data_IF_619614339197
#
_entry.id   IF_619614339197
#
_cell.length_a   1.000
_cell.length_b   1.000
_cell.length_c   1.000
_cell.angle_alpha   90.00
_cell.angle_beta   90.00
_cell.angle_gamma   90.00
#
_symmetry.space_group_name_H-M   'P 1'
#
loop_
_entity.id
_entity.type
_entity.pdbx_description
1 polymer ?
#
# COMPACT_ATOMS: atom_id res chain seq x y z
N UNK A 1 98.34 -17.50 -9.47
CA UNK A 1 97.97 -17.09 -8.22
C UNK A 1 97.28 -17.82 -7.53
N UNK A 2 97.31 -17.80 -6.34
CA UNK A 2 96.22 -18.52 -5.64
C UNK A 2 95.05 -18.43 -5.43
N UNK A 3 93.92 -19.62 -5.33
CA UNK A 3 93.16 -20.19 -4.76
C UNK A 3 92.03 -19.71 -4.01
N UNK A 4 91.23 -20.39 -3.84
CA UNK A 4 89.93 -19.68 -2.96
C UNK A 4 88.69 -19.79 -3.17
N UNK A 5 87.98 -21.50 -3.52
CA UNK A 5 86.79 -21.58 -3.19
C UNK A 5 86.67 -20.98 -1.62
N UNK A 6 84.95 -21.04 -1.23
CA UNK A 6 84.64 -21.31 0.37
C UNK A 6 83.13 -21.56 -0.11
N UNK A 7 82.38 -22.35 0.48
CA UNK A 7 80.95 -22.67 0.46
C UNK A 7 80.94 -22.59 1.92
N UNK A 8 79.57 -22.27 1.72
CA UNK A 8 78.25 -22.11 2.82
C UNK A 8 77.11 -22.25 2.82
N UNK A 9 76.57 -24.10 3.10
CA UNK A 9 75.57 -24.76 3.36
C UNK A 9 74.62 -23.97 4.48
N UNK A 10 72.90 -23.85 4.10
CA UNK A 10 72.50 -25.14 3.78
C UNK A 10 70.44 -24.40 4.05
N UNK A 11 70.14 -25.74 3.37
CA UNK A 11 68.75 -25.38 3.21
C UNK A 11 67.65 -25.15 4.30
N UNK A 12 66.13 -24.31 3.74
CA UNK A 12 65.02 -25.04 4.22
C UNK A 12 64.84 -24.33 5.53
N UNK A 13 63.82 -23.40 6.10
CA UNK A 13 62.25 -23.60 6.48
C UNK A 13 61.55 -22.04 6.46
N UNK A 14 60.16 -23.08 6.06
CA UNK A 14 58.92 -22.32 6.71
C UNK A 14 58.55 -20.92 7.13
N UNK A 15 57.15 -20.53 6.51
CA UNK A 15 56.93 -19.56 7.36
C UNK A 15 55.85 -18.30 6.93
N UNK A 16 55.18 -18.08 6.12
CA UNK A 16 54.96 -16.38 5.66
C UNK A 16 53.36 -16.71 5.05
N UNK A 17 52.40 -16.91 6.04
CA UNK A 17 51.06 -16.99 5.68
C UNK A 17 50.76 -15.19 6.42
N UNK A 18 50.60 -14.41 5.13
CA UNK A 18 50.50 -13.44 5.03
C UNK A 18 48.79 -13.40 5.15
N UNK A 19 48.66 -13.53 6.63
CA UNK A 19 46.96 -13.48 7.14
C UNK A 19 46.25 -12.04 6.15
N UNK A 20 46.79 -11.74 5.12
CA UNK A 20 45.27 -10.85 4.88
C UNK A 20 43.85 -11.46 5.76
N UNK A 21 43.71 -11.11 6.47
CA UNK A 21 42.48 -11.37 7.12
C UNK A 21 41.41 -10.06 6.57
N UNK A 22 40.94 -9.93 5.47
CA UNK A 22 40.26 -8.76 5.00
C UNK A 22 39.16 -8.93 5.29
N UNK A 23 38.53 -7.97 6.42
CA UNK A 23 37.15 -8.11 7.15
C UNK A 23 36.25 -8.15 6.01
N UNK A 24 35.13 -8.83 6.33
CA UNK A 24 34.20 -8.84 4.97
C UNK A 24 33.68 -7.77 4.62
N UNK A 25 33.74 -6.13 5.62
CA UNK A 25 33.78 -5.00 5.00
C UNK A 25 34.24 -4.56 3.63
N UNK A 26 35.49 -4.54 3.36
CA UNK A 26 36.16 -4.77 1.92
C UNK A 26 35.68 -4.22 1.05
N UNK A 27 34.83 -5.99 0.78
CA UNK A 27 34.39 -6.31 -0.24
C UNK A 27 33.35 -5.80 -0.82
N UNK A 28 32.33 -5.27 0.24
CA UNK A 28 31.28 -4.24 0.03
C UNK A 28 31.32 -3.43 -0.88
N UNK A 29 32.49 -2.02 -0.76
CA UNK A 29 32.56 -0.52 -1.42
C UNK A 29 33.42 -0.87 -2.89
N UNK A 30 33.45 -2.36 -3.57
CA UNK A 30 33.69 -2.75 -5.16
C UNK A 30 32.24 -2.93 -5.65
N UNK A 31 31.31 -2.87 -5.12
CA UNK A 31 29.84 -2.32 -5.70
C UNK A 31 29.28 -0.96 -6.17
N UNK A 32 30.31 0.04 -6.48
CA UNK A 32 30.14 1.26 -6.73
C UNK A 32 29.10 2.26 -7.44
N UNK A 33 28.19 1.99 -6.38
CA UNK A 33 27.34 2.82 -6.52
C UNK A 33 27.38 3.76 -5.38
N UNK A 34 27.90 5.10 -5.79
CA UNK A 34 27.82 6.01 -4.81
C UNK A 34 26.45 6.86 -4.47
N UNK A 35 26.14 5.79 -3.64
CA UNK A 35 24.74 6.16 -3.43
C UNK A 35 24.29 7.40 -2.18
N UNK A 36 23.63 8.29 -2.15
CA UNK A 36 23.44 9.62 -2.08
C UNK A 36 22.51 9.22 -0.31
N UNK A 37 22.84 9.89 0.60
CA UNK A 37 21.77 9.43 2.12
C UNK A 37 20.53 9.13 1.80
N UNK A 38 20.13 10.24 0.71
CA UNK A 38 18.86 10.54 0.67
C UNK A 38 18.09 9.56 -0.20
N UNK A 39 18.71 8.44 -1.10
CA UNK A 39 18.44 7.15 -1.37
C UNK A 39 18.83 6.30 -0.91
N UNK A 40 19.65 5.99 0.20
CA UNK A 40 19.98 4.57 0.85
C UNK A 40 18.58 4.79 2.12
N UNK A 41 18.38 6.28 2.14
CA UNK A 41 17.16 6.51 3.19
C UNK A 41 15.53 5.78 2.56
N UNK A 42 15.97 6.47 1.15
CA UNK A 42 14.39 6.17 0.51
C UNK A 42 14.34 4.53 0.14
N UNK A 43 15.29 4.05 -0.46
CA UNK A 43 15.54 2.23 -0.44
C UNK A 43 15.26 1.81 0.73
N UNK A 44 15.72 2.31 2.21
CA UNK A 44 15.34 1.33 3.16
C UNK A 44 13.36 1.93 3.48
N UNK A 45 13.18 3.38 3.64
CA UNK A 45 11.55 3.29 3.27
C UNK A 45 11.02 2.41 2.63
N UNK A 46 11.46 2.00 1.34
CA UNK A 46 10.36 1.10 0.54
C UNK A 46 10.75 -0.18 0.65
N UNK A 47 11.91 -0.43 1.45
CA UNK A 47 11.92 -2.17 1.84
C UNK A 47 11.14 -2.68 2.86
N UNK A 48 11.34 -1.55 3.50
CA UNK A 48 10.62 -1.60 4.96
C UNK A 48 8.77 -1.87 4.78
N UNK A 49 8.42 -1.14 4.04
CA UNK A 49 7.30 -0.93 3.31
C UNK A 49 6.80 -2.09 2.75
N UNK A 50 7.62 -2.72 1.92
CA UNK A 50 7.49 -4.05 1.56
C UNK A 50 7.22 -5.37 2.23
N UNK A 51 8.10 -5.28 3.43
CA UNK A 51 8.11 -5.79 4.62
C UNK A 51 7.01 -5.97 5.29
N UNK A 52 6.12 -4.54 5.85
CA UNK A 52 5.13 -4.38 6.54
C UNK A 52 3.90 -4.82 5.68
N UNK A 53 3.94 -4.44 4.21
CA UNK A 53 2.88 -4.70 3.22
C UNK A 53 2.76 -5.91 3.32
N UNK A 54 3.59 -7.01 2.80
CA UNK A 54 3.51 -8.65 3.00
C UNK A 54 3.32 -9.08 4.43
N UNK A 55 3.83 -8.95 4.90
CA UNK A 55 3.28 -9.26 6.52
C UNK A 55 2.43 -8.89 6.89
N UNK A 56 1.71 -7.93 7.05
CA UNK A 56 0.48 -6.74 7.74
C UNK A 56 -0.48 -7.25 6.73
N UNK A 57 -0.67 -7.00 5.78
CA UNK A 57 -1.81 -7.71 5.05
C UNK A 57 -2.20 -9.38 4.42
N UNK A 58 -1.24 -10.04 4.88
CA UNK A 58 -1.13 -11.39 5.40
C UNK A 58 -1.70 -11.92 6.54
N UNK A 59 -1.08 -11.39 7.75
CA UNK A 59 -1.97 -11.24 8.59
C UNK A 59 -2.74 -11.32 8.96
N UNK A 60 -3.86 -9.57 8.27
CA UNK A 60 -5.16 -9.32 8.11
C UNK A 60 -5.62 -9.91 7.44
N UNK A 61 -5.48 -10.78 6.04
CA UNK A 61 -6.11 -11.62 5.91
C UNK A 61 -6.81 -13.26 6.44
N UNK A 62 -5.22 -13.32 7.13
CA UNK A 62 -5.65 -14.92 7.82
C UNK A 62 -6.12 -14.51 9.14
N UNK A 63 -6.11 -13.21 9.76
CA UNK A 63 -6.92 -12.97 11.05
C UNK A 63 -8.56 -12.43 10.68
N UNK A 64 -8.94 -11.96 9.45
CA UNK A 64 -10.37 -11.75 9.15
C UNK A 64 -11.11 -13.32 8.58
N UNK A 65 -10.20 -13.82 7.86
CA UNK A 65 -10.27 -15.39 7.36
C UNK A 65 -11.44 -15.90 8.46
N UNK A 66 -11.14 -15.67 9.58
CA UNK A 66 -11.29 -16.23 11.00
C UNK A 66 -12.65 -15.70 12.01
N UNK A 67 -13.20 -14.46 11.03
CA UNK A 67 -13.76 -13.87 11.76
C UNK A 67 -15.09 -13.45 10.85
N UNK A 68 -16.29 -14.26 11.17
CA UNK A 68 -17.88 -14.35 10.47
C UNK A 68 -18.10 -12.82 10.41
N UNK A 69 -17.75 -12.03 10.27
CA UNK A 69 -18.29 -10.63 10.00
C UNK A 69 -18.29 -10.07 8.43
N UNK A 70 -19.69 -10.08 8.06
CA UNK A 70 -19.90 -9.41 6.66
C UNK A 70 -18.99 -8.42 6.14
N UNK A 71 -18.49 -7.49 7.13
CA UNK A 71 -17.17 -6.53 7.19
C UNK A 71 -16.12 -6.74 6.81
N UNK A 72 -15.84 -8.24 7.16
CA UNK A 72 -14.12 -9.06 7.02
C UNK A 72 -14.04 -9.55 5.26
N UNK A 73 -14.91 -8.91 3.96
CA UNK A 73 -14.92 -9.47 2.89
C UNK A 73 -14.28 -8.26 2.31
N UNK A 74 -14.65 -7.12 2.51
CA UNK A 74 -13.92 -5.91 2.21
C UNK A 74 -12.51 -5.48 2.43
N UNK A 75 -12.20 -5.76 3.32
CA UNK A 75 -11.10 -5.71 3.97
C UNK A 75 -10.36 -6.58 3.70
N UNK A 76 -10.03 -8.12 3.23
CA UNK A 76 -9.37 -8.94 2.80
C UNK A 76 -9.09 -8.59 1.43
N UNK A 77 -10.04 -7.54 0.49
CA UNK A 77 -10.19 -7.20 -0.35
C UNK A 77 -9.57 -6.61 -0.63
N UNK A 78 -9.20 -5.30 0.15
CA UNK A 78 -8.06 -4.21 0.57
C UNK A 78 -6.49 -5.09 0.84
N UNK A 79 -6.57 -5.59 1.79
CA UNK A 79 -5.47 -6.74 2.13
C UNK A 79 -5.03 -7.08 0.48
N UNK A 80 -5.62 -7.66 -0.18
CA UNK A 80 -5.42 -8.67 -1.49
C UNK A 80 -4.58 -7.64 -2.30
N UNK A 81 -5.31 -6.24 -2.45
CA UNK A 81 -4.98 -5.17 -4.18
C UNK A 81 -3.31 -4.47 -3.18
N UNK A 82 -3.43 -4.34 -1.49
CA UNK A 82 -2.58 -3.92 -1.34
C UNK A 82 -0.64 -4.87 -1.25
N UNK A 83 -1.09 -6.27 -1.22
CA UNK A 83 0.06 -7.52 -1.62
C UNK A 83 0.43 -7.21 -3.09
N UNK A 84 -0.68 -6.77 -3.91
CA UNK A 84 -0.28 -7.15 -5.11
C UNK A 84 0.59 -5.18 -5.51
N UNK A 85 0.45 -4.73 -4.80
CA UNK A 85 1.10 -3.05 -4.84
C UNK A 85 2.87 -3.48 -3.75
N UNK A 86 2.17 -4.09 -3.09
CA UNK A 86 3.36 -4.53 -2.48
C UNK A 86 4.15 -5.37 -3.09
N UNK A 87 3.96 -6.64 -4.26
CA UNK A 87 5.01 -7.56 -4.81
C UNK A 87 5.04 -7.06 -6.61
N UNK A 88 4.15 -5.59 -7.03
CA UNK A 88 4.82 -5.65 -8.09
C UNK A 88 5.10 -3.78 -8.37
N UNK A 89 3.98 -3.23 -7.48
CA UNK A 89 4.92 -1.29 -7.60
C UNK A 89 6.20 -1.51 -6.76
N UNK A 90 6.24 -1.74 -5.37
CA UNK A 90 7.72 -1.47 -4.35
C UNK A 90 8.83 -2.03 -5.05
N UNK A 91 9.14 -2.94 -5.77
CA UNK A 91 10.15 -3.75 -6.03
C UNK A 91 10.53 -3.03 -7.15
N UNK A 92 9.79 -2.50 -8.62
CA UNK A 92 10.12 -1.12 -9.27
C UNK A 92 10.63 0.40 -8.88
N UNK A 93 9.91 0.84 -7.69
CA UNK A 93 10.30 1.82 -7.07
C UNK A 93 11.87 1.46 -6.05
N UNK A 94 11.83 0.69 -5.67
CA UNK A 94 13.66 0.08 -5.24
C UNK A 94 14.46 0.21 -6.36
N UNK A 95 14.17 -0.78 -7.40
CA UNK A 95 14.80 -0.38 -8.46
C UNK A 95 15.09 0.55 -9.53
N UNK A 96 14.28 2.11 -9.40
CA UNK A 96 14.31 2.97 -9.43
C UNK A 96 15.23 3.63 -8.60
N UNK A 97 14.87 3.50 -7.48
CA UNK A 97 15.89 4.31 -6.53
C UNK A 97 17.95 4.14 -6.81
N UNK A 98 17.84 2.41 -6.94
CA UNK A 98 19.10 1.81 -6.83
C UNK A 98 19.63 2.08 -8.00
N UNK A 99 19.12 2.43 -9.24
CA UNK A 99 19.36 2.40 -10.59
C UNK A 99 19.57 3.79 -11.06
N UNK A 100 19.04 4.69 -10.47
CA UNK A 100 18.86 6.57 -10.65
C UNK A 100 18.13 6.29 -12.09
N UNK A 101 17.57 5.17 -12.71
CA UNK A 101 16.47 5.53 -13.75
C UNK A 101 15.63 4.83 -13.38
N UNK A 102 14.63 4.53 -14.37
CA UNK A 102 13.48 3.81 -14.78
C UNK A 102 14.16 2.43 -15.58
N UNK A 103 15.16 2.15 -15.34
CA UNK A 103 15.87 1.20 -15.54
C UNK A 103 14.99 -0.31 -15.01
N UNK A 104 14.69 -0.87 -16.63
CA UNK A 104 13.93 -2.58 -16.27
C UNK A 104 15.34 -3.56 -16.16
N UNK A 105 15.07 -4.70 -14.85
CA UNK A 105 16.19 -5.62 -15.14
C UNK A 105 15.99 -7.01 -15.66
N UNK A 106 14.67 -7.05 -15.92
CA UNK A 106 14.09 -8.48 -16.73
C UNK A 106 13.94 -8.12 -18.75
N UNK A 107 15.06 -9.04 -19.00
CA UNK A 107 15.30 -9.23 -20.74
C UNK A 107 14.29 -10.03 -21.17
N UNK A 108 14.17 -9.59 -22.53
CA UNK A 108 13.15 -10.52 -23.59
C UNK A 108 11.91 -10.95 -23.42
N UNK A 109 11.00 -11.50 -24.16
CA UNK A 109 9.58 -11.94 -24.36
C UNK A 109 9.40 -11.82 -22.73
N UNK A 110 9.63 -12.79 -21.37
CA UNK A 110 9.56 -12.44 -20.40
C UNK A 110 9.27 -11.35 -19.58
N UNK A 111 10.65 -10.20 -20.11
CA UNK A 111 10.80 -9.15 -19.43
C UNK A 111 9.44 -8.13 -20.03
N UNK A 112 8.95 -8.30 -20.99
CA UNK A 112 7.43 -7.57 -21.78
C UNK A 112 6.86 -7.76 -21.10
N UNK A 113 6.83 -9.11 -21.02
CA UNK A 113 5.20 -9.47 -20.34
C UNK A 113 5.22 -9.13 -18.66
N UNK A 114 6.54 -9.13 -18.22
CA UNK A 114 6.63 -8.37 -16.94
C UNK A 114 6.93 -6.93 -17.06
N UNK A 115 6.69 -6.36 -17.74
CA UNK A 115 6.80 -4.88 -17.64
C UNK A 115 5.00 -4.37 -17.93
N UNK A 116 4.54 -5.45 -18.74
CA UNK A 116 3.07 -4.53 -19.07
C UNK A 116 1.95 -5.27 -17.39
N UNK A 117 2.30 -6.30 -17.51
CA UNK A 117 1.78 -7.07 -16.28
C UNK A 117 2.10 -6.29 -14.47
N UNK A 118 3.64 -5.93 -14.28
CA UNK A 118 3.74 -5.58 -13.06
C UNK A 118 3.09 -4.30 -12.92
N UNK A 119 3.25 -3.10 -14.23
CA UNK A 119 2.52 -1.73 -14.56
C UNK A 119 0.96 -1.86 -14.18
N UNK A 120 0.47 -2.64 -14.87
CA UNK A 120 -1.08 -2.82 -15.18
C UNK A 120 -1.68 -3.43 -13.47
N UNK A 121 -1.02 -4.66 -12.97
CA UNK A 121 -1.27 -5.11 -11.81
C UNK A 121 -1.35 -3.92 -10.42
N UNK A 122 -0.15 -3.52 -10.62
CA UNK A 122 -0.17 -2.22 -9.26
C UNK A 122 -1.38 -0.86 -9.51
N UNK A 123 -1.57 -0.69 -10.94
CA UNK A 123 -2.28 0.46 -11.27
C UNK A 123 -3.75 -0.02 -11.15
N UNK A 124 -4.05 -1.32 -11.33
CA UNK A 124 -5.39 -1.44 -11.04
C UNK A 124 -5.64 -1.90 -9.81
N UNK A 125 -4.88 -2.42 -8.84
CA UNK A 125 -4.12 -2.26 -6.94
C UNK A 125 -4.82 -1.52 -6.65
N UNK A 126 -3.67 -0.31 -7.05
CA UNK A 126 -4.56 0.79 -6.67
C UNK A 126 -5.20 1.58 -6.72
N UNK A 127 -6.56 1.05 -7.57
CA UNK A 127 -7.49 1.30 -8.31
C UNK A 127 -8.91 1.33 -7.24
N UNK A 128 -8.47 -0.33 -7.27
CA UNK A 128 -9.01 -1.26 -6.62
C UNK A 128 -9.40 -0.52 -5.09
N UNK A 129 -8.62 -0.46 -4.61
CA UNK A 129 -7.89 0.31 -3.22
C UNK A 129 -8.21 1.28 -2.58
N UNK A 130 -8.69 2.16 -3.92
CA UNK A 130 -9.07 3.64 -4.11
C UNK A 130 -11.06 3.08 -3.73
N UNK A 131 -11.13 2.47 -5.01
CA UNK A 131 -13.23 1.70 -5.13
C UNK A 131 -13.37 0.48 -3.43
N UNK A 132 -12.55 0.51 -3.00
CA UNK A 132 -12.85 -0.31 -1.72
C UNK A 132 -13.43 0.65 -0.63
N UNK A 133 -12.47 1.73 -0.52
CA UNK A 133 -13.00 2.94 0.24
C UNK A 133 -14.19 3.44 -0.45
N UNK A 134 -14.76 3.72 -1.10
CA UNK A 134 -16.37 4.12 -1.44
C UNK A 134 -16.95 2.55 -0.94
N UNK A 135 -16.85 1.58 -1.67
CA UNK A 135 -17.45 0.52 -0.73
C UNK A 135 -17.57 0.58 0.73
N UNK A 136 -16.79 0.46 1.42
CA UNK A 136 -16.78 0.44 2.96
C UNK A 136 -17.16 1.78 3.43
N UNK A 137 -17.49 3.24 3.02
CA UNK A 137 -17.93 4.27 3.51
C UNK A 137 -19.59 3.68 2.92
N UNK A 138 -19.69 3.53 1.17
CA UNK A 138 -21.03 3.07 1.45
C UNK A 138 -21.94 2.25 2.60
N UNK A 139 -21.08 1.52 2.54
CA UNK A 139 -21.96 0.54 3.86
C UNK A 139 -21.75 0.86 4.90
N UNK A 140 -21.15 1.24 5.49
CA UNK A 140 -21.09 2.45 6.77
C UNK A 140 -22.46 3.00 6.97
N UNK A 141 -22.50 4.24 5.80
CA UNK A 141 -23.73 4.75 5.52
C UNK A 141 -25.07 4.12 5.19
N UNK A 142 -25.14 3.30 4.99
CA UNK A 142 -26.20 2.30 4.72
C UNK A 142 -26.66 1.94 5.97
N UNK A 143 -25.52 1.70 6.64
CA UNK A 143 -25.98 0.78 8.20
C UNK A 143 -26.58 1.54 8.79
N UNK A 144 -26.34 2.85 9.23
CA UNK A 144 -26.63 4.18 9.73
C UNK A 144 -27.98 4.77 9.32
N UNK A 145 -27.98 4.96 8.05
CA UNK A 145 -28.97 6.07 7.45
C UNK A 145 -30.51 4.50 7.16
N UNK A 146 -30.09 3.47 6.35
CA UNK A 146 -30.93 2.61 5.76
C UNK A 146 -31.05 0.94 6.49
N UNK A 147 -31.16 1.11 8.15
CA UNK A 147 -30.73 -0.16 8.45
C UNK A 147 -31.43 -1.40 7.56
N UNK A 148 -32.83 -1.11 7.49
CA UNK A 148 -33.29 -2.08 7.02
C UNK A 148 -33.03 -2.73 5.84
N UNK A 149 -32.28 -1.73 4.54
CA UNK A 149 -31.64 -2.58 3.68
C UNK A 149 -30.60 -2.76 3.72
N UNK A 150 -29.59 -2.36 4.60
CA UNK A 150 -28.08 -2.89 5.12
C UNK A 150 -28.88 -4.30 5.66
N UNK A 151 -29.58 -5.00 6.65
CA UNK A 151 -29.90 -6.66 6.73
C UNK A 151 -30.38 -7.32 5.58
N UNK A 152 -30.25 -6.98 4.20
CA UNK A 152 -30.75 -7.43 3.23
C UNK A 152 -29.68 -7.23 2.53
N UNK A 153 -28.34 -6.97 2.96
CA UNK A 153 -27.60 -6.79 2.15
C UNK A 153 -26.54 -8.55 2.68
N UNK A 154 -26.43 -9.24 1.14
CA UNK A 154 -25.52 -10.57 1.66
C UNK A 154 -23.92 -10.32 1.31
N UNK A 155 -23.66 -11.43 1.68
CA UNK A 155 -21.96 -11.51 1.23
C UNK A 155 -22.08 -12.02 0.18
N UNK A 156 -22.90 -12.52 -0.63
CA UNK A 156 -22.72 -12.42 -2.06
C UNK A 156 -22.78 -11.52 -2.89
N UNK A 157 -24.03 -10.27 -2.42
CA UNK A 157 -23.83 -8.94 -3.37
C UNK A 157 -22.09 -8.40 -2.66
N UNK A 158 -21.57 -8.63 -1.57
CA UNK A 158 -19.81 -8.03 -1.83
C UNK A 158 -19.11 -8.72 -2.46
N UNK A 159 -19.37 -10.03 -2.53
CA UNK A 159 -18.13 -10.42 -3.44
C UNK A 159 -18.74 -10.19 -5.14
N UNK A 160 -19.91 -9.77 -5.62
CA UNK A 160 -20.36 -9.26 -6.53
C UNK A 160 -20.00 -7.70 -6.75
N UNK A 161 -19.58 -6.50 -5.78
CA UNK A 161 -19.26 -5.61 -5.42
C UNK A 161 -17.96 -5.60 -5.92
N UNK A 162 -16.84 -6.87 -5.22
CA UNK A 162 -15.46 -6.75 -5.00
C UNK A 162 -15.52 -7.10 -6.57
N UNK A 163 -16.18 -8.04 -7.05
CA UNK A 163 -16.22 -8.49 -8.88
C UNK A 163 -15.90 -7.11 -9.77
N UNK A 164 -16.91 -6.31 -9.07
CA UNK A 164 -17.25 -5.55 -10.37
C UNK A 164 -16.40 -4.05 -9.89
N UNK A 165 -15.19 -4.17 -9.08
CA UNK A 165 -14.05 -3.17 -8.76
C UNK A 165 -12.97 -3.79 -9.55
N UNK A 166 -12.91 -4.78 -9.24
CA UNK A 166 -11.36 -5.57 -10.01
C UNK A 166 -11.94 -5.25 -11.82
N UNK A 167 -13.19 -5.43 -12.20
CA UNK A 167 -13.58 -5.62 -13.85
C UNK A 167 -13.19 -4.06 -14.16
N UNK A 168 -13.95 -3.26 -13.00
CA UNK A 168 -13.65 -1.50 -13.48
C UNK A 168 -12.47 -1.29 -13.46
N UNK A 169 -11.70 -1.29 -12.74
CA UNK A 169 -10.59 -0.99 -12.76
C UNK A 169 -9.54 -1.74 -13.99
N UNK A 170 -9.84 -3.16 -14.18
CA UNK A 170 -9.28 -3.74 -15.35
C UNK A 170 -9.19 -2.87 -16.61
N UNK A 171 -10.19 -2.61 -16.87
CA UNK A 171 -10.97 -1.67 -18.19
C UNK A 171 -10.79 -0.61 -18.49
N UNK A 172 -10.20 0.44 -16.90
CA UNK A 172 -10.01 1.49 -17.03
C UNK A 172 -8.66 1.50 -17.21
N UNK A 173 -7.85 0.48 -16.75
CA UNK A 173 -6.37 0.36 -17.26
C UNK A 173 -6.21 -0.90 -18.24
N UNK A 174 -7.21 -1.36 -19.13
CA UNK A 174 -6.59 -2.20 -20.39
C UNK A 174 -5.99 -1.73 -21.40
N UNK A 175 -6.06 -0.30 -21.82
CA UNK A 175 -4.76 0.05 -22.61
C UNK A 175 -3.38 0.00 -22.50
N UNK A 176 -3.10 -0.44 -20.54
CA UNK A 176 -1.54 -0.38 -20.51
C UNK A 176 -0.95 -1.87 -21.65
N UNK A 177 -1.79 -3.14 -22.37
CA UNK A 177 -1.49 -4.02 -22.74
C UNK A 177 -1.17 -3.56 -24.07
N UNK A 178 -2.13 -2.62 -24.74
CA UNK A 178 -1.66 -1.80 -26.17
C UNK A 178 -0.21 -0.71 -25.72
N UNK A 179 -0.04 -0.15 -24.72
CA UNK A 179 0.68 1.60 -24.85
C UNK A 179 2.24 0.69 -24.40
N UNK A 180 2.25 -0.16 -23.44
CA UNK A 180 3.59 -0.25 -22.61
C UNK A 180 4.40 -1.41 -23.61
N UNK A 181 5.58 -0.32 -23.15
CA UNK A 181 6.70 -0.99 -24.09
C UNK A 181 7.91 -1.67 -23.36
N UNK A 182 8.77 -2.59 -24.01
CA UNK A 182 10.16 -2.78 -23.39
C UNK A 182 11.11 -2.42 -24.38
N UNK A 183 11.92 -1.21 -24.27
CA UNK A 183 12.98 -0.15 -25.43
C UNK A 183 14.01 -0.77 -24.90
N UNK A 184 15.38 -0.70 -25.36
CA UNK A 184 16.65 -0.88 -25.18
C UNK A 184 17.27 0.26 -25.71
N UNK A 185 17.86 1.92 -24.73
CA UNK A 185 18.38 2.57 -25.37
C UNK A 185 19.87 2.24 -24.90
N UNK A 186 20.22 2.49 -26.06
CA UNK A 186 21.93 2.21 -26.20
C UNK A 186 22.53 3.68 -25.71
N UNK A 187 23.64 3.26 -24.72
CA UNK A 187 24.52 4.79 -24.25
C UNK A 187 25.38 4.61 -24.86
N UNK A 188 26.14 5.54 -25.07
CA UNK A 188 27.82 6.22 -26.33
C UNK A 188 28.67 5.05 -25.91
N UNK A 189 28.72 4.84 -24.39
CA UNK A 189 29.83 3.79 -24.34
C UNK A 189 29.86 1.87 -24.77
N UNK A 190 28.04 1.73 -25.49
CA UNK A 190 27.78 0.45 -26.07
C UNK A 190 27.09 -0.28 -25.26
N UNK A 191 26.90 0.32 -23.55
CA UNK A 191 25.94 -0.69 -22.80
C UNK A 191 24.65 -0.19 -22.97
N UNK A 192 23.62 -1.35 -23.23
CA UNK A 192 21.98 -1.35 -23.48
C UNK A 192 21.24 -1.01 -22.15
N UNK A 193 20.75 0.11 -21.66
CA UNK A 193 19.48 -0.05 -20.56
C UNK A 193 18.57 -0.12 -21.30
N UNK A 194 17.76 -0.97 -20.32
CA UNK A 194 16.33 -1.23 -20.78
C UNK A 194 15.25 -0.32 -19.84
N UNK A 195 14.12 -0.13 -20.81
CA UNK A 195 13.42 0.96 -20.15
C UNK A 195 11.69 0.22 -20.23
N UNK A 196 10.76 0.35 -19.52
CA UNK A 196 9.52 0.07 -19.36
C UNK A 196 8.67 1.21 -19.53
N UNK A 197 8.38 1.69 -20.56
CA UNK A 197 8.18 3.16 -21.12
C UNK A 197 7.12 3.29 -21.92
N UNK A 198 5.33 3.88 -21.40
CA UNK A 198 4.37 4.18 -22.44
C UNK A 198 4.61 4.63 -23.93
N UNK A 199 4.14 4.18 -24.91
CA UNK A 199 4.08 4.30 -26.61
C UNK A 199 3.05 4.50 -26.67
N UNK A 200 2.70 5.71 -27.47
CA UNK A 200 1.07 5.53 -27.98
C UNK A 200 1.29 5.20 -29.49
N UNK A 201 2.43 5.64 -30.04
CA UNK A 201 2.50 5.08 -31.44
C UNK A 201 2.07 3.42 -31.81
N UNK A 202 1.97 3.45 -33.25
CA UNK A 202 1.44 4.51 -34.25
C UNK A 202 0.02 4.74 -33.78
N UNK A 203 -0.73 4.55 -32.95
CA UNK A 203 -2.34 4.50 -32.93
C UNK A 203 -2.61 6.00 -32.43
N UNK A 204 -1.62 6.53 -32.41
CA UNK A 204 -2.01 7.97 -31.31
C UNK A 204 -0.25 8.28 -31.13
N UNK A 205 -0.11 9.10 -32.55
CA UNK A 205 1.13 10.06 -32.66
C UNK A 205 0.85 11.48 -32.20
N UNK A 206 0.19 11.63 -31.67
CA UNK A 206 -0.37 13.26 -30.88
C UNK A 206 -0.07 13.10 -28.73
N UNK A 207 0.92 13.75 -28.42
CA UNK A 207 1.00 13.79 -27.36
C UNK A 207 -0.41 13.86 -26.13
N UNK A 208 -1.34 15.03 -27.28
CA UNK A 208 -2.18 14.81 -26.21
C UNK A 208 -2.96 13.39 -25.81
N UNK A 209 -3.02 12.37 -26.69
CA UNK A 209 -3.06 11.69 -26.00
C UNK A 209 -2.82 10.92 -24.78
N UNK A 210 -1.70 10.80 -24.61
CA UNK A 210 -0.80 10.48 -23.03
C UNK A 210 -1.77 11.31 -22.07
N UNK A 211 -1.74 12.93 -22.43
CA UNK A 211 -2.21 13.76 -21.75
C UNK A 211 -3.56 13.24 -21.00
N UNK A 212 -4.53 13.36 -22.55
CA UNK A 212 -5.82 12.99 -22.04
C UNK A 212 -6.32 11.87 -21.21
N UNK A 213 -5.56 10.44 -21.25
CA UNK A 213 -5.85 9.65 -20.40
C UNK A 213 -5.11 9.60 -19.33
N UNK A 214 -4.30 9.72 -18.90
CA UNK A 214 -3.99 10.27 -17.81
C UNK A 214 -4.97 11.21 -16.73
N UNK A 215 -5.40 12.57 -17.81
CA UNK A 215 -6.07 13.17 -16.90
C UNK A 215 -7.64 12.18 -16.48
N UNK A 216 -7.71 11.57 -17.26
CA UNK A 216 -8.89 10.77 -17.55
C UNK A 216 -9.28 10.23 -16.00
N UNK A 217 -7.95 9.05 -15.66
CA UNK A 217 -7.79 8.11 -15.07
C UNK A 217 -7.78 8.78 -13.77
N UNK A 218 -6.93 9.67 -13.61
CA UNK A 218 -7.16 10.92 -12.79
C UNK A 218 -8.31 11.01 -11.93
N UNK A 219 -9.13 11.66 -12.83
CA UNK A 219 -10.12 12.13 -12.17
C UNK A 219 -11.22 11.41 -11.98
N UNK A 220 -11.44 10.45 -12.74
CA UNK A 220 -11.92 9.04 -12.43
C UNK A 220 -11.70 7.86 -11.50
N UNK A 221 -10.37 7.53 -11.17
CA UNK A 221 -9.93 6.89 -10.40
C UNK A 221 -9.12 7.83 -9.07
N UNK A 222 -9.17 8.92 -8.73
CA UNK A 222 -8.75 9.43 -7.79
C UNK A 222 -9.53 10.67 -7.14
N UNK A 223 -9.74 11.57 -7.89
CA UNK A 223 -10.56 12.69 -7.64
C UNK A 223 -12.18 11.92 -6.94
N UNK A 224 -13.00 11.55 -8.03
CA UNK A 224 -14.36 11.59 -8.34
C UNK A 224 -14.44 10.36 -6.66
N UNK A 225 -13.56 9.41 -6.85
CA UNK A 225 -13.61 8.44 -5.92
C UNK A 225 -13.47 9.27 -3.99
N UNK A 226 -12.60 10.02 -4.13
CA UNK A 226 -12.11 10.70 -2.90
C UNK A 226 -13.39 11.93 -2.58
N UNK A 227 -14.14 12.05 -3.72
CA UNK A 227 -15.09 12.93 -3.18
C UNK A 227 -16.21 12.42 -2.79
N UNK A 228 -16.23 11.03 -3.37
CA UNK A 228 -17.68 10.29 -2.84
C UNK A 228 -16.95 9.49 -1.56
N UNK A 229 -16.06 9.28 -1.61
CA UNK A 229 -15.37 9.07 -0.06
C UNK A 229 -16.32 10.00 0.97
N UNK A 230 -15.34 11.22 0.75
CA UNK A 230 -16.00 12.76 1.87
C UNK A 230 -17.12 12.78 2.05
N UNK A 231 -17.96 12.63 1.02
CA UNK A 231 -19.69 13.04 1.18
C UNK A 231 -20.07 11.72 1.80
N UNK A 232 -19.78 10.62 1.72
CA UNK A 232 -20.42 9.45 2.42
C UNK A 232 -19.90 9.46 3.99
N UNK A 233 -18.95 9.87 4.25
CA UNK A 233 -18.01 9.80 5.33
C UNK A 233 -18.68 10.88 6.72
N UNK A 234 -18.72 12.28 5.71
CA UNK A 234 -19.67 13.36 6.30
C UNK A 234 -20.89 13.41 7.07
N UNK A 235 -21.75 12.87 5.59
CA UNK A 235 -23.13 12.60 5.92
C UNK A 235 -23.49 11.14 7.17
N UNK A 236 -22.21 10.23 6.97
CA UNK A 236 -22.31 9.18 7.90
C UNK A 236 -22.51 9.82 9.36
N UNK A 237 -21.20 10.49 9.51
CA UNK A 237 -20.75 11.24 10.81
C UNK A 237 -22.01 12.30 11.48
N UNK A 238 -22.18 12.78 10.25
CA UNK A 238 -23.41 13.83 10.64
C UNK A 238 -24.62 13.36 11.67
N UNK A 239 -25.14 11.85 10.93
CA UNK A 239 -25.86 10.99 11.00
C UNK A 239 -25.94 10.64 12.39
N UNK A 240 -24.80 9.71 12.79
CA UNK A 240 -24.02 9.00 13.81
C UNK A 240 -23.79 10.11 15.60
N UNK A 241 -23.54 11.36 14.57
CA UNK A 241 -23.97 12.11 15.86
C UNK A 241 -24.89 12.96 16.52
N UNK A 242 -25.62 12.83 15.62
CA UNK A 242 -27.44 13.33 15.76
C UNK A 242 -28.01 11.77 16.20
N UNK A 243 -28.11 11.07 16.04
CA UNK A 243 -28.25 9.95 16.68
C UNK A 243 -27.92 9.80 18.43
N UNK A 244 -26.38 9.53 18.44
CA UNK A 244 -25.83 9.69 19.69
C UNK A 244 -26.61 10.94 21.14
N UNK A 245 -26.60 12.36 20.57
CA UNK A 245 -27.55 12.86 21.24
C UNK A 245 -28.12 12.74 22.02
N UNK A 246 -29.53 12.10 20.49
CA UNK A 246 -30.35 11.56 20.74
C UNK A 246 -30.50 10.48 22.20
N UNK A 247 -30.11 9.53 21.19
CA UNK A 247 -29.63 8.17 22.85
C UNK A 247 -29.25 8.86 23.94
N UNK A 248 -28.36 9.78 23.98
CA UNK A 248 -28.06 10.53 25.27
C UNK A 248 -29.69 11.35 25.84
N UNK A 249 -30.05 11.81 25.05
CA UNK A 249 -30.84 12.77 25.61
C UNK A 249 -31.93 11.73 26.60
N UNK A 250 -32.36 10.93 25.61
CA UNK A 250 -33.65 9.83 26.29
C UNK A 250 -33.09 8.86 27.54
N UNK A 251 -31.41 8.66 27.84
CA UNK A 251 -31.23 8.10 29.10
C UNK A 251 -31.15 9.32 29.96
N UNK A 252 -30.93 10.34 29.63
CA UNK A 252 -31.10 11.79 30.73
C UNK A 252 -32.35 11.80 31.36
N UNK A 253 -33.51 11.77 30.17
CA UNK A 253 -34.40 11.93 30.66
C UNK A 253 -35.34 10.32 31.28
N UNK A 254 -34.63 9.44 30.76
CA UNK A 254 -34.74 8.41 31.55
C UNK A 254 -34.65 8.30 33.35
N UNK A 255 -33.49 9.20 33.23
CA UNK A 255 -32.50 8.90 35.06
C UNK A 255 -33.49 10.04 35.42
N UNK A 256 -33.84 11.04 34.52
CA UNK A 256 -34.59 12.03 35.35
C UNK A 256 -36.14 11.73 35.90
N UNK A 257 -36.53 11.21 35.38
CA UNK A 257 -38.01 10.45 35.46
C UNK A 257 -37.87 9.55 36.71
N UNK A 258 -36.99 8.91 36.78
CA UNK A 258 -36.71 8.25 37.88
C UNK A 258 -36.27 8.28 38.89
N UNK A 259 -36.01 9.69 39.30
CA UNK A 259 -34.95 10.39 40.08
C UNK A 259 -36.46 11.24 40.61
N UNK A 260 -37.22 11.84 39.97
CA UNK A 260 -38.57 12.86 40.07
C UNK A 260 -39.51 12.64 41.31
N UNK A 261 -39.74 11.31 41.38
CA UNK A 261 -40.66 11.20 42.23
C UNK A 261 -40.17 11.11 44.07
N UNK A 262 -38.48 10.86 43.85
CA UNK A 262 -37.60 11.03 45.41
C UNK A 262 -37.53 12.29 45.39
N UNK A 263 -37.78 13.22 44.83
CA UNK A 263 -37.82 14.65 45.47
C UNK A 263 -38.80 15.25 46.68
N UNK A 264 -39.38 14.15 46.74
CA UNK A 264 -40.78 14.43 47.75
C UNK A 264 -40.06 13.98 49.14
N UNK A 265 -39.17 13.00 48.83
CA UNK A 265 -39.03 12.18 50.05
C UNK A 265 -37.01 12.92 50.42
N UNK A 266 -36.70 13.59 50.45
CA UNK A 266 -35.40 14.24 50.83
C UNK A 266 -34.38 13.53 51.06
N UNK A 267 -34.49 12.29 52.16
CA UNK A 267 -33.03 11.76 52.68
C UNK A 267 -32.97 10.16 51.76
N UNK A 268 -33.84 10.08 51.10
CA UNK A 268 -33.99 8.93 50.00
C UNK A 268 -33.34 9.35 48.65
N UNK A 269 -33.88 10.34 48.61
CA UNK A 269 -33.15 11.25 47.08
C UNK A 269 -31.46 11.64 47.28
N UNK A 270 -30.98 12.10 48.57
CA UNK A 270 -29.73 12.20 48.86
C UNK A 270 -28.89 11.19 48.81
N UNK A 271 -29.61 9.64 49.29
CA UNK A 271 -28.61 8.32 48.91
C UNK A 271 -29.01 7.80 47.76
N UNK A 272 -29.84 8.16 46.70
CA UNK A 272 -29.72 7.33 45.89
C UNK A 272 -29.52 7.99 44.42
N UNK A 273 -29.14 9.54 44.49
CA UNK A 273 -28.53 10.30 43.70
C UNK A 273 -27.02 10.18 43.11
N UNK A 274 -27.18 9.40 42.11
CA UNK A 274 -25.14 9.51 41.64
C UNK A 274 -24.82 10.89 41.69
N UNK A 275 -23.42 10.38 42.50
CA UNK A 275 -22.30 11.31 42.36
C UNK A 275 -22.04 11.76 41.10
N UNK A 276 -22.21 13.15 40.75
CA UNK A 276 -22.19 13.76 39.67
C UNK A 276 -20.92 14.01 39.62
N UNK A 277 -20.18 12.95 38.87
CA UNK A 277 -18.75 13.31 38.32
C UNK A 277 -18.73 14.49 36.95
N UNK A 278 -18.45 15.87 37.72
CA UNK A 278 -18.23 16.66 36.88
C UNK A 278 -16.50 16.26 35.59
N UNK A 279 -17.16 16.40 35.08
CA UNK A 279 -16.18 16.05 33.63
C UNK A 279 -16.29 18.02 33.06
N UNK A 280 -15.03 18.49 33.01
CA UNK A 280 -14.53 19.82 32.70
C UNK A 280 -14.84 19.98 31.70
N UNK A 281 -15.19 20.91 30.85
CA UNK A 281 -15.01 21.26 29.17
C UNK A 281 -13.48 22.12 29.36
#
# INVERSE_FOLDING_TARGET
>A
MALGVNVSSDNLDVGGFHNTTTSPQENCEKLGVNMSPIQVTMVLIHVSTLLIALAGNTLLILAFARMKQKIAVFIANMAASDLFVGVFLIPRLITREITRSNAFLVHGLGGLLLCKMSTFLSDVSLSVSTQNLILIAAERFLAVVYPFLYRKVTVRTRYVLIAVTWILAMALHSPYFYIFRLITHKKQNGTGTLFCVPSWEPAFSNGSAQLHYVTFLYVTVVFIPLLVVAILCLTTMIKLRRVDKMVTGLSENRARRKYEPLKSFPGFYNMMKPDTVHVND
#
